data_IF_462086172560
#
_entry.id   IF_462086172560
#
_cell.length_a   1.000
_cell.length_b   1.000
_cell.length_c   1.000
_cell.angle_alpha   90.00
_cell.angle_beta   90.00
_cell.angle_gamma   90.00
#
_symmetry.space_group_name_H-M   'P 1'
#
loop_
_entity.id
_entity.type
_entity.pdbx_description
1 polymer ?
#
# COMPACT_ATOMS: atom_id res chain seq x y z
N UNK A 1 39.55 -27.84 49.90
CA UNK A 1 38.05 -28.52 49.43
C UNK A 1 37.68 -26.86 48.73
N UNK A 2 37.29 -27.61 47.53
CA UNK A 2 36.32 -26.92 46.46
C UNK A 2 36.78 -25.37 46.13
N UNK A 3 37.50 -24.85 45.64
CA UNK A 3 37.41 -25.25 43.77
C UNK A 3 36.11 -25.44 43.12
N UNK A 4 36.06 -24.71 42.34
CA UNK A 4 34.71 -25.19 41.17
C UNK A 4 33.28 -24.36 41.65
N UNK A 5 33.09 -23.12 42.00
CA UNK A 5 32.41 -22.97 41.63
C UNK A 5 32.55 -22.18 39.89
N UNK A 6 32.58 -23.43 39.14
CA UNK A 6 32.72 -22.77 37.77
C UNK A 6 31.24 -21.80 37.42
N UNK A 7 31.70 -20.83 36.78
CA UNK A 7 31.10 -20.17 35.37
C UNK A 7 29.75 -20.57 35.09
N UNK A 8 28.75 -21.68 35.63
CA UNK A 8 27.70 -21.90 34.82
C UNK A 8 26.72 -20.44 34.57
N UNK A 9 27.05 -19.37 34.30
CA UNK A 9 26.22 -18.71 32.86
C UNK A 9 27.42 -18.75 31.70
N UNK A 10 27.33 -20.42 31.51
CA UNK A 10 27.71 -20.26 29.92
C UNK A 10 27.33 -19.28 29.07
N UNK A 11 27.80 -18.34 28.94
CA UNK A 11 28.57 -17.15 28.48
C UNK A 11 27.86 -16.94 27.19
N UNK A 12 26.86 -17.52 26.43
CA UNK A 12 26.46 -17.33 24.93
C UNK A 12 26.94 -16.66 24.41
N UNK A 13 28.22 -17.46 24.17
CA UNK A 13 29.20 -16.42 22.91
C UNK A 13 28.87 -15.47 21.78
N UNK A 14 28.83 -14.53 22.36
CA UNK A 14 28.22 -13.00 21.42
C UNK A 14 28.92 -13.10 20.12
N UNK A 15 27.75 -12.83 19.31
CA UNK A 15 27.71 -12.66 17.43
C UNK A 15 28.10 -11.51 17.58
N UNK A 16 29.31 -11.43 16.89
CA UNK A 16 29.83 -9.66 16.59
C UNK A 16 28.99 -9.64 14.87
N UNK A 17 28.67 -8.07 14.58
CA UNK A 17 28.84 -7.71 13.06
C UNK A 17 29.09 -6.58 13.22
N UNK A 18 30.01 -6.07 11.87
CA UNK A 18 30.22 -4.82 12.00
C UNK A 18 29.85 -4.73 10.51
N UNK A 19 29.09 -3.87 10.43
CA UNK A 19 28.47 -3.30 8.81
C UNK A 19 27.88 -1.68 8.76
N UNK A 20 27.91 -1.38 7.30
CA UNK A 20 27.14 -0.01 6.95
C UNK A 20 25.88 -0.22 6.30
N UNK A 21 25.03 0.20 7.50
CA UNK A 21 23.76 -0.30 6.48
C UNK A 21 23.76 0.98 5.02
N UNK A 22 23.13 -0.42 3.90
CA UNK A 22 22.94 -0.08 2.72
C UNK A 22 21.13 1.05 2.44
N UNK A 23 20.97 1.17 1.54
CA UNK A 23 19.58 1.88 1.02
C UNK A 23 19.13 -0.15 1.04
N UNK A 24 19.36 -0.75 0.14
CA UNK A 24 18.80 -2.00 -0.16
C UNK A 24 18.46 -2.69 1.21
N UNK A 25 19.25 -2.50 2.45
CA UNK A 25 19.07 -3.77 3.51
C UNK A 25 17.87 -2.44 3.55
N UNK A 26 17.92 -1.42 4.14
CA UNK A 26 16.58 -0.72 4.81
C UNK A 26 15.61 -0.88 3.75
N UNK A 27 15.80 -0.98 2.46
CA UNK A 27 14.39 -1.36 1.54
C UNK A 27 13.96 -2.47 2.35
N UNK A 28 14.99 -3.48 2.32
CA UNK A 28 14.55 -4.73 2.35
C UNK A 28 13.67 -5.12 3.90
N UNK A 29 14.22 -4.39 4.37
CA UNK A 29 13.69 -4.42 6.35
C UNK A 29 12.64 -3.64 6.17
N UNK A 30 12.43 -2.77 5.93
CA UNK A 30 10.80 -1.93 5.65
C UNK A 30 9.96 -2.84 4.84
N UNK A 31 10.58 -3.71 3.58
CA UNK A 31 9.13 -4.56 3.14
C UNK A 31 8.89 -5.96 3.55
N UNK A 32 9.75 -6.28 4.88
CA UNK A 32 9.68 -7.50 5.96
C UNK A 32 8.71 -6.57 7.29
N UNK A 33 9.09 -5.94 7.68
CA UNK A 33 8.04 -4.91 8.46
C UNK A 33 6.56 -4.39 7.65
N UNK A 34 6.34 -4.28 6.60
CA UNK A 34 5.61 -4.40 6.12
C UNK A 34 4.47 -5.73 5.96
N UNK A 35 5.11 -6.48 5.46
CA UNK A 35 4.98 -7.82 5.36
C UNK A 35 4.46 -8.55 6.91
N UNK A 36 5.05 -7.60 7.71
CA UNK A 36 4.76 -8.39 9.06
C UNK A 36 3.60 -7.63 9.85
N UNK A 37 2.83 -6.67 9.50
CA UNK A 37 2.08 -5.68 9.71
C UNK A 37 0.81 -5.52 9.35
N UNK A 38 0.02 -5.33 10.28
CA UNK A 38 -2.07 -5.40 9.54
C UNK A 38 -1.58 -4.02 8.65
N UNK A 39 -0.64 -2.74 8.55
CA UNK A 39 -1.03 -2.00 7.96
C UNK A 39 -0.50 -2.14 6.29
N UNK A 40 0.33 -2.96 6.00
CA UNK A 40 1.29 -3.51 4.80
C UNK A 40 0.49 -4.75 4.43
N UNK A 41 -0.25 -5.01 5.47
CA UNK A 41 -0.85 -6.14 4.86
C UNK A 41 -2.58 -5.40 3.98
N UNK A 42 -3.06 -4.45 4.68
CA UNK A 42 -4.09 -3.67 4.09
C UNK A 42 -3.83 -3.21 3.38
N UNK A 43 -2.45 -2.62 2.98
CA UNK A 43 -1.76 -1.96 1.59
C UNK A 43 -1.86 -2.85 0.67
N UNK A 44 -1.42 -4.05 0.76
CA UNK A 44 -1.32 -5.30 -0.30
C UNK A 44 -2.78 -5.31 -0.96
N UNK A 45 -3.63 -5.55 0.00
CA UNK A 45 -5.14 -6.12 0.02
C UNK A 45 -5.64 -4.52 -0.94
N UNK A 46 -5.19 -3.33 -0.60
CA UNK A 46 -6.14 -2.38 -1.51
C UNK A 46 -5.09 -2.66 -2.97
N UNK A 47 -3.67 -2.42 -3.39
CA UNK A 47 -3.25 -2.51 -4.46
C UNK A 47 -3.66 -3.57 -5.16
N UNK A 48 -4.15 -4.73 -4.39
CA UNK A 48 -4.60 -6.14 -5.31
C UNK A 48 -6.34 -5.96 -5.59
N UNK A 49 -7.06 -5.08 -5.18
CA UNK A 49 -8.11 -4.40 -5.40
C UNK A 49 -8.13 -3.18 -6.45
N UNK A 50 -7.40 -3.06 -6.54
CA UNK A 50 -6.94 -1.49 -7.49
C UNK A 50 -6.81 -1.79 -8.99
N UNK A 51 -5.80 -3.16 -8.60
CA UNK A 51 -5.01 -3.36 -9.89
C UNK A 51 -6.60 -4.47 -10.57
N UNK A 52 -7.34 -5.35 -9.42
CA UNK A 52 -8.53 -5.95 -10.46
C UNK A 52 -9.56 -4.85 -10.80
N UNK A 53 -10.24 -4.20 -9.85
CA UNK A 53 -10.70 -2.85 -10.45
C UNK A 53 -10.37 -2.42 -12.07
N UNK A 54 -8.89 -2.09 -11.56
CA UNK A 54 -8.69 -1.23 -13.33
C UNK A 54 -8.53 -2.46 -14.04
N UNK A 55 -8.47 -3.90 -14.04
CA UNK A 55 -8.09 -4.62 -14.79
C UNK A 55 -9.74 -5.19 -15.45
N UNK A 56 -10.43 -5.04 -14.84
CA UNK A 56 -12.07 -4.97 -15.27
C UNK A 56 -12.48 -3.63 -15.63
N UNK A 57 -12.02 -2.60 -15.71
CA UNK A 57 -12.29 -1.60 -16.24
C UNK A 57 -11.60 -1.56 -17.45
N UNK A 58 -10.35 -1.78 -17.83
CA UNK A 58 -9.71 -1.97 -18.90
C UNK A 58 -10.46 -2.92 -19.94
N UNK A 59 -10.48 -4.24 -19.45
CA UNK A 59 -11.43 -5.19 -20.48
C UNK A 59 -12.96 -4.68 -20.98
N UNK A 60 -13.91 -4.08 -19.76
CA UNK A 60 -14.87 -2.91 -19.91
C UNK A 60 -14.65 -2.32 -21.14
N UNK A 61 -13.64 -1.46 -21.22
CA UNK A 61 -12.90 -0.48 -22.29
C UNK A 61 -13.00 -0.91 -23.66
N UNK A 62 -12.45 -1.97 -23.52
CA UNK A 62 -11.69 -2.84 -24.65
C UNK A 62 -12.12 -3.49 -25.10
N UNK A 63 -13.42 -4.37 -24.53
CA UNK A 63 -14.76 -5.04 -25.10
C UNK A 63 -15.90 -4.01 -25.58
N UNK A 64 -15.31 -2.78 -25.65
CA UNK A 64 -16.12 -1.85 -26.21
C UNK A 64 -16.04 -1.59 -27.96
N UNK A 65 -17.14 -0.97 -28.32
CA UNK A 65 -16.80 -0.85 -29.80
C UNK A 65 -15.65 0.62 -30.18
N UNK A 66 -15.37 1.65 -28.78
CA UNK A 66 -14.84 2.52 -29.15
C UNK A 66 -13.18 2.52 -28.42
N UNK A 67 -12.42 1.73 -29.07
CA UNK A 67 -10.67 1.93 -28.39
C UNK A 67 -10.14 3.53 -28.09
N UNK A 68 -10.68 4.00 -29.35
CA UNK A 68 -9.99 5.33 -29.27
C UNK A 68 -10.60 6.63 -27.93
N UNK A 69 -11.36 5.87 -26.86
CA UNK A 69 -11.86 7.03 -26.04
C UNK A 69 -11.38 6.56 -24.61
N UNK A 70 -10.90 5.54 -24.25
CA UNK A 70 -9.84 5.07 -22.98
C UNK A 70 -9.70 6.30 -22.20
N UNK A 71 -10.41 6.38 -21.07
CA UNK A 71 -10.00 7.35 -20.12
C UNK A 71 -8.93 7.29 -19.95
N UNK A 72 -7.47 7.23 -20.45
CA UNK A 72 -6.28 7.47 -20.41
C UNK A 72 -6.00 8.55 -19.02
N UNK A 73 -6.18 9.39 -18.24
CA UNK A 73 -5.80 10.05 -17.69
C UNK A 73 -5.89 9.26 -15.92
N UNK A 74 -7.38 8.39 -15.91
CA UNK A 74 -7.55 7.45 -15.50
C UNK A 74 -6.91 6.24 -15.01
N UNK A 75 -6.39 5.76 -15.82
CA UNK A 75 -5.21 4.48 -16.03
C UNK A 75 -3.88 5.28 -15.70
N UNK A 76 -3.40 6.43 -15.85
CA UNK A 76 -2.14 6.97 -15.68
C UNK A 76 -2.34 7.55 -14.01
N UNK A 77 -3.47 7.93 -13.88
CA UNK A 77 -3.02 8.23 -12.22
C UNK A 77 -3.11 6.70 -11.31
N UNK A 78 -4.09 6.01 -11.92
CA UNK A 78 -3.97 4.23 -11.19
C UNK A 78 -2.50 3.97 -11.38
N UNK A 79 -1.77 3.90 -12.43
CA UNK A 79 -0.28 3.77 -12.40
C UNK A 79 0.53 4.48 -11.87
N UNK A 80 0.58 5.90 -11.80
CA UNK A 80 1.23 6.79 -10.64
C UNK A 80 1.14 6.31 -9.01
N UNK A 81 -0.28 6.24 -8.74
CA UNK A 81 -0.69 5.78 -7.70
C UNK A 81 -0.13 4.51 -7.41
N UNK A 82 0.04 3.24 -8.05
CA UNK A 82 0.43 2.01 -7.68
C UNK A 82 1.91 2.47 -7.55
N UNK A 83 2.51 3.03 -8.19
CA UNK A 83 4.26 3.27 -8.64
C UNK A 83 4.40 4.17 -7.38
N UNK A 84 3.93 4.74 -7.14
CA UNK A 84 3.81 5.35 -5.80
C UNK A 84 3.97 4.60 -4.24
N UNK A 85 2.86 3.81 -4.21
CA UNK A 85 2.73 2.99 -2.98
C UNK A 85 3.89 1.86 -3.32
N UNK A 86 4.73 1.70 -4.38
CA UNK A 86 5.52 0.70 -4.08
C UNK A 86 6.76 1.07 -3.83
N UNK A 87 6.74 2.67 -4.22
CA UNK A 87 8.24 3.36 -3.92
C UNK A 87 8.16 3.60 -2.65
N UNK A 88 7.48 3.85 -1.88
CA UNK A 88 7.16 4.16 -0.43
C UNK A 88 8.90 3.86 0.37
N UNK A 89 8.76 2.07 0.20
CA UNK A 89 9.98 1.75 1.00
C UNK A 89 11.24 2.22 0.86
N UNK A 90 11.42 2.47 -0.57
CA UNK A 90 12.02 2.53 -0.91
C UNK A 90 12.66 4.10 -0.43
N UNK A 91 11.62 5.05 -0.85
CA UNK A 91 12.09 6.55 -0.49
C UNK A 91 12.09 6.98 1.26
N UNK A 92 11.85 5.64 1.90
CA UNK A 92 12.01 5.66 3.37
C UNK A 92 12.92 5.11 3.75
N UNK A 93 13.46 4.34 3.42
CA UNK A 93 15.48 3.64 2.96
C UNK A 93 15.66 5.00 2.64
N UNK A 94 15.61 5.46 1.57
CA UNK A 94 16.61 6.55 0.98
C UNK A 94 16.63 7.55 2.23
N UNK A 95 15.86 8.27 3.16
CA UNK A 95 15.35 8.77 4.05
C UNK A 95 16.62 8.29 5.05
N UNK A 96 15.96 7.26 5.80
CA UNK A 96 16.55 6.97 6.90
C UNK A 96 18.33 6.33 6.49
N UNK A 97 18.34 6.18 5.16
CA UNK A 97 20.29 6.26 4.90
C UNK A 97 20.70 7.29 5.00
N UNK A 98 20.17 7.93 4.61
CA UNK A 98 20.91 9.56 4.74
C UNK A 98 21.04 9.95 6.20
N UNK A 99 20.26 9.86 6.98
CA UNK A 99 20.70 9.55 8.64
C UNK A 99 21.45 8.77 9.17
N UNK A 100 21.65 7.58 8.91
CA UNK A 100 22.40 6.63 9.42
C UNK A 100 23.92 6.68 8.64
N UNK A 101 23.86 7.25 7.39
CA UNK A 101 25.23 8.08 7.13
C UNK A 101 26.30 8.98 8.22
N UNK A 102 24.98 9.59 9.05
CA UNK A 102 25.84 10.62 9.58
C UNK A 102 26.23 9.81 10.93
N UNK A 103 25.89 8.50 11.58
CA UNK A 103 26.28 7.85 12.26
C UNK A 103 27.50 6.78 11.84
N UNK A 104 28.07 6.99 10.88
CA UNK A 104 29.24 5.67 9.83
C UNK A 104 28.70 4.15 10.45
N UNK A 105 29.89 3.44 10.67
CA UNK A 105 29.80 2.29 10.81
C UNK A 105 29.43 1.77 11.88
N UNK A 106 28.44 0.73 11.58
CA UNK A 106 27.43 -0.08 12.71
C UNK A 106 28.05 -0.90 13.58
N UNK A 107 28.61 -1.20 14.40
CA UNK A 107 29.24 -2.89 15.01
C UNK A 107 27.86 -2.72 16.19
N UNK A 108 27.28 -4.16 16.37
CA UNK A 108 26.62 -4.38 16.71
C UNK A 108 27.10 -6.14 17.43
N UNK A 109 27.03 -6.04 18.89
CA UNK A 109 27.46 -7.13 19.52
C UNK A 109 25.78 -8.11 19.58
N UNK A 110 25.69 -9.33 19.42
CA UNK A 110 24.41 -10.10 20.29
C UNK A 110 24.44 -11.15 20.80
N UNK A 111 23.87 -11.22 22.26
CA UNK A 111 24.30 -12.22 23.17
C UNK A 111 22.82 -12.50 24.02
N UNK A 112 23.14 -13.62 24.95
CA UNK A 112 21.83 -13.89 25.51
C UNK A 112 20.84 -12.50 26.51
N UNK A 113 21.80 -11.75 26.64
CA UNK A 113 21.20 -10.77 27.35
C UNK A 113 20.40 -9.61 26.28
N UNK A 114 20.86 -9.20 24.69
CA UNK A 114 20.52 -8.41 24.25
C UNK A 114 20.92 -8.20 22.95
N UNK A 115 21.19 -7.04 22.60
CA UNK A 115 21.82 -6.34 21.71
C UNK A 115 22.63 -5.04 22.05
N UNK A 116 24.13 -5.04 21.41
CA UNK A 116 25.04 -3.91 21.50
C UNK A 116 25.32 -3.24 20.41
N UNK A 117 24.31 -2.21 20.45
CA UNK A 117 24.71 -1.53 18.88
C UNK A 117 26.03 -0.28 19.15
N UNK A 118 26.85 -0.07 18.77
CA UNK A 118 27.77 1.09 19.08
C UNK A 118 28.28 1.83 17.29
N UNK A 119 28.36 2.94 17.30
CA UNK A 119 28.49 3.55 16.00
C UNK A 119 29.77 4.85 16.56
N UNK A 120 30.68 5.03 15.54
CA UNK A 120 31.27 6.48 15.93
C UNK A 120 31.08 7.76 17.13
N UNK A 121 29.93 7.86 17.11
CA UNK A 121 28.92 8.97 17.63
C UNK A 121 28.25 8.32 18.95
N UNK A 122 28.26 6.95 19.07
CA UNK A 122 26.61 6.61 20.36
C UNK A 122 27.31 5.39 20.46
N UNK A 123 26.50 4.98 21.93
CA UNK A 123 26.52 3.27 21.84
C UNK A 123 25.08 3.35 22.35
N UNK A 124 24.73 2.26 22.30
CA UNK A 124 23.02 1.90 22.81
C UNK A 124 22.85 0.40 23.07
N UNK A 125 22.35 -0.16 24.10
CA UNK A 125 22.12 -1.37 24.60
C UNK A 125 20.18 -1.74 24.05
N UNK A 126 20.29 -2.66 23.77
CA UNK A 126 18.77 -2.55 22.92
C UNK A 126 18.20 -3.98 24.22
N UNK A 127 17.68 -3.83 25.12
CA UNK A 127 16.97 -5.26 25.61
C UNK A 127 15.64 -6.13 25.08
N UNK A 128 15.86 -7.06 24.79
CA UNK A 128 15.01 -8.18 23.98
C UNK A 128 13.75 -7.91 24.27
N UNK A 129 13.48 -7.67 25.28
CA UNK A 129 12.21 -7.09 25.45
C UNK A 129 11.27 -5.74 24.82
N UNK A 130 11.97 -4.97 23.91
CA UNK A 130 11.97 -3.73 23.13
C UNK A 130 11.36 -4.68 21.90
N UNK A 131 11.78 -5.95 21.38
CA UNK A 131 11.35 -6.43 20.55
C UNK A 131 10.43 -7.71 20.14
N UNK A 132 9.27 -7.61 20.20
CA UNK A 132 8.44 -8.92 20.41
C UNK A 132 8.87 -10.27 18.97
N UNK A 133 9.33 -9.76 17.87
CA UNK A 133 9.40 -10.79 16.31
C UNK A 133 10.29 -10.25 16.00
N UNK A 134 10.96 -10.88 14.95
CA UNK A 134 12.28 -10.95 14.12
C UNK A 134 11.45 -11.65 12.43
N UNK A 135 11.76 -11.07 11.66
CA UNK A 135 11.79 -11.51 10.14
C UNK A 135 12.84 -11.85 9.83
N UNK A 136 12.97 -13.03 9.38
CA UNK A 136 14.64 -13.36 8.24
C UNK A 136 14.37 -13.04 6.63
N UNK A 137 14.80 -12.32 5.90
CA UNK A 137 15.20 -12.63 4.59
C UNK A 137 16.37 -13.53 4.27
N UNK A 138 16.38 -13.72 3.01
CA UNK A 138 17.96 -14.08 2.29
C UNK A 138 18.90 -13.29 2.90
N UNK A 139 19.16 -11.95 2.79
CA UNK A 139 20.04 -11.45 3.58
C UNK A 139 20.48 -10.95 4.76
N UNK A 140 19.16 -10.83 5.48
CA UNK A 140 18.68 -10.05 6.39
C UNK A 140 18.51 -11.08 7.64
N UNK A 141 18.34 -10.60 8.92
CA UNK A 141 17.63 -10.35 9.99
C UNK A 141 17.35 -9.15 10.65
N UNK A 142 15.87 -9.17 10.73
CA UNK A 142 15.04 -7.87 11.03
C UNK A 142 14.12 -8.01 12.05
N UNK A 143 14.87 -7.51 13.15
CA UNK A 143 14.18 -6.98 15.21
C UNK A 143 13.16 -6.36 14.58
N UNK A 144 11.88 -6.34 15.08
CA UNK A 144 10.66 -5.75 15.13
C UNK A 144 9.76 -5.67 16.39
N UNK A 145 10.09 -4.10 16.73
CA UNK A 145 9.34 -3.49 17.85
C UNK A 145 8.14 -4.05 18.43
N UNK A 146 7.96 -4.27 19.62
CA UNK A 146 6.36 -4.68 20.15
C UNK A 146 5.50 -3.41 19.73
N UNK A 147 5.81 -2.35 19.79
CA UNK A 147 5.21 -1.21 19.78
C UNK A 147 5.19 -1.17 18.04
N UNK A 148 4.14 -0.75 17.63
CA UNK A 148 3.75 -0.70 16.10
C UNK A 148 3.99 0.40 15.56
N UNK A 149 3.94 1.34 17.02
CA UNK A 149 3.44 2.73 16.35
C UNK A 149 5.37 3.60 16.57
N UNK A 150 5.75 2.62 17.23
CA UNK A 150 7.69 3.18 17.51
C UNK A 150 8.23 2.72 16.45
N UNK A 151 9.12 3.27 15.39
CA UNK A 151 10.01 3.52 14.75
C UNK A 151 11.14 2.39 14.20
N UNK A 152 11.07 1.76 15.54
CA UNK A 152 12.41 0.80 16.34
C UNK A 152 12.38 -0.26 15.63
N UNK A 153 13.49 -0.69 14.24
CA UNK A 153 13.23 -1.58 13.96
C UNK A 153 15.06 -1.81 13.87
N UNK A 154 15.62 -3.19 14.36
CA UNK A 154 17.14 -3.22 13.97
C UNK A 154 17.25 -4.61 13.00
N UNK A 155 18.34 -3.91 11.97
CA UNK A 155 18.51 -4.91 10.51
C UNK A 155 19.81 -5.55 10.94
N UNK A 156 20.40 -6.96 10.75
CA UNK A 156 21.40 -7.48 11.11
C UNK A 156 21.28 -8.13 9.85
N UNK A 157 22.74 -7.58 9.14
CA UNK A 157 23.07 -8.39 7.45
C UNK A 157 23.93 -9.58 7.85
N UNK A 158 23.55 -10.63 7.31
CA UNK A 158 24.19 -11.94 7.05
C UNK A 158 25.45 -11.60 6.85
N UNK A 159 25.69 -11.05 6.11
CA UNK A 159 26.81 -10.59 5.14
C UNK A 159 28.06 -10.00 6.30
N UNK A 160 27.61 -9.61 7.17
CA UNK A 160 28.15 -8.76 8.08
C UNK A 160 28.87 -10.07 9.26
N UNK A 161 28.38 -10.90 9.52
CA UNK A 161 28.95 -12.02 10.34
C UNK A 161 29.58 -12.50 9.42
N UNK A 162 30.70 -13.14 10.70
CA UNK A 162 32.49 -13.83 9.36
C UNK A 162 32.35 -15.17 9.44
N UNK A 163 31.24 -15.72 9.71
CA UNK A 163 30.98 -17.36 9.62
C UNK A 163 29.85 -17.77 8.85
N UNK A 164 29.15 -18.04 8.31
CA UNK A 164 27.68 -19.24 7.92
C UNK A 164 27.51 -19.98 9.41
N UNK A 165 28.64 -20.72 10.04
CA UNK A 165 27.98 -21.01 11.27
C UNK A 165 27.36 -19.81 12.41
N UNK A 166 28.19 -18.89 12.48
CA UNK A 166 27.49 -17.93 13.34
C UNK A 166 26.23 -17.02 12.78
N UNK A 167 26.14 -17.39 11.56
CA UNK A 167 24.69 -16.74 11.30
C UNK A 167 23.91 -17.78 11.59
N UNK A 168 24.17 -18.85 12.07
CA UNK A 168 22.82 -20.13 12.19
C UNK A 168 23.15 -20.11 13.97
N UNK A 169 24.06 -20.03 14.40
CA UNK A 169 24.05 -19.00 16.06
C UNK A 169 23.58 -17.78 16.11
N UNK A 170 23.42 -16.72 15.37
CA UNK A 170 22.40 -15.92 15.83
C UNK A 170 20.74 -16.45 15.25
N UNK A 171 20.88 -17.27 13.95
CA UNK A 171 18.96 -17.16 14.12
C UNK A 171 18.65 -18.23 15.59
N UNK A 172 19.80 -19.21 16.39
CA UNK A 172 19.16 -19.82 16.97
C UNK A 172 18.56 -19.04 18.32
N UNK A 173 20.15 -18.01 18.62
CA UNK A 173 19.41 -17.24 19.65
C UNK A 173 18.10 -16.51 19.21
N UNK A 174 17.98 -15.70 17.87
CA UNK A 174 17.16 -15.03 17.64
C UNK A 174 15.63 -15.86 18.07
N UNK A 175 15.16 -17.40 17.45
CA UNK A 175 14.73 -18.08 18.05
C UNK A 175 13.95 -18.65 19.39
N UNK A 176 15.24 -18.55 19.96
CA UNK A 176 15.19 -18.61 21.68
C UNK A 176 14.35 -17.25 22.16
N UNK A 177 14.42 -16.19 21.42
CA UNK A 177 13.98 -14.71 21.98
C UNK A 177 13.15 -14.23 21.91
N UNK A 178 12.91 -14.73 20.22
CA UNK A 178 11.54 -13.53 19.93
C UNK A 178 11.34 -14.43 18.73
N UNK A 179 9.45 -14.28 18.28
CA UNK A 179 8.95 -15.11 17.50
C UNK A 179 9.15 -14.55 16.07
N UNK A 180 9.53 -15.59 15.56
CA UNK A 180 9.15 -15.49 14.01
C UNK A 180 8.30 -14.93 13.29
N UNK A 181 8.24 -13.74 12.53
CA UNK A 181 7.43 -13.23 12.08
C UNK A 181 6.89 -14.04 10.86
N UNK A 182 6.79 -15.46 10.39
CA UNK A 182 6.58 -16.18 9.59
C UNK A 182 5.41 -16.94 10.36
N UNK A 183 6.15 -17.69 11.13
CA UNK A 183 5.04 -18.61 11.89
C UNK A 183 4.07 -17.96 13.20
N UNK A 184 4.35 -16.77 13.41
CA UNK A 184 3.04 -15.66 13.99
C UNK A 184 1.99 -15.34 12.91
N UNK A 185 2.53 -15.45 11.72
CA UNK A 185 1.01 -15.50 10.89
C UNK A 185 0.42 -16.79 10.86
N UNK A 186 0.76 -17.84 10.73
CA UNK A 186 0.16 -19.46 11.08
C UNK A 186 -0.25 -19.55 12.20
N UNK A 187 -0.01 -18.77 13.01
CA UNK A 187 -0.76 -19.16 14.31
C UNK A 187 -1.56 -18.01 14.89
N UNK A 188 -2.93 -17.60 13.65
CA UNK A 188 -3.71 -17.05 14.56
C UNK A 188 -4.28 -16.63 15.59
N UNK A 189 -3.71 -15.16 16.40
CA UNK A 189 -3.92 -14.48 17.32
C UNK A 189 -4.75 -14.03 17.25
N UNK A 190 -6.12 -14.08 18.25
CA UNK A 190 -7.09 -12.84 18.23
C UNK A 190 -6.91 -11.99 19.00
N UNK A 191 -6.00 -11.01 19.29
CA UNK A 191 -6.33 -9.94 19.52
C UNK A 191 -5.93 -8.44 19.61
N UNK A 192 -6.38 -7.51 19.70
CA UNK A 192 -6.48 -6.36 19.05
C UNK A 192 -6.45 -5.68 17.88
N UNK A 193 -8.05 -5.96 17.49
CA UNK A 193 -8.81 -5.57 16.07
C UNK A 193 -9.54 -4.23 16.48
N UNK A 194 -9.29 -2.99 17.22
CA UNK A 194 -9.60 -1.88 17.59
C UNK A 194 -9.08 -0.78 18.29
N UNK A 195 -8.43 0.26 17.36
CA UNK A 195 -8.92 1.07 16.72
C UNK A 195 -8.69 2.07 15.75
N UNK A 196 -6.95 1.63 15.18
CA UNK A 196 -6.15 2.47 14.18
C UNK A 196 -6.87 2.00 12.82
N UNK A 197 -6.82 1.00 12.52
CA UNK A 197 -7.17 0.03 11.33
C UNK A 197 -8.41 0.70 10.22
N UNK A 198 -9.21 1.24 11.35
CA UNK A 198 -10.68 1.43 10.99
C UNK A 198 -10.91 2.42 9.83
N UNK A 199 -10.26 3.30 10.05
CA UNK A 199 -10.87 4.47 9.30
C UNK A 199 -9.91 4.50 8.30
N UNK A 200 -8.58 4.24 7.99
CA UNK A 200 -7.78 4.06 7.05
C UNK A 200 -8.57 3.04 5.92
N UNK A 201 -9.03 1.63 6.19
CA UNK A 201 -10.22 0.93 5.42
C UNK A 201 -10.91 1.76 5.07
N UNK A 202 -11.49 2.79 5.98
CA UNK A 202 -13.26 3.23 5.28
C UNK A 202 -12.71 4.11 4.16
N UNK A 203 -11.65 4.66 4.47
CA UNK A 203 -11.26 5.77 2.91
C UNK A 203 -10.71 4.86 1.78
N UNK A 204 -9.68 3.72 2.29
CA UNK A 204 -9.50 3.45 0.70
C UNK A 204 -10.75 2.56 -0.01
N UNK A 205 -11.57 1.97 0.68
CA UNK A 205 -12.91 1.55 0.44
C UNK A 205 -13.62 2.40 -0.39
N UNK A 206 -13.66 3.89 0.37
CA UNK A 206 -14.63 4.48 -0.73
C UNK A 206 -13.73 5.34 -1.92
N UNK A 207 -12.19 5.32 -1.90
CA UNK A 207 -11.46 5.58 -3.02
C UNK A 207 -11.92 4.48 -4.45
N UNK A 208 -11.70 2.91 -3.83
CA UNK A 208 -12.04 1.79 -5.05
C UNK A 208 -13.33 2.19 -5.22
N UNK A 209 -14.21 2.25 -4.15
CA UNK A 209 -15.61 2.43 -5.04
C UNK A 209 -15.79 3.52 -5.91
N UNK A 210 -15.54 4.84 -5.46
CA UNK A 210 -15.39 5.67 -5.84
C UNK A 210 -15.12 5.63 -7.74
N UNK A 211 -13.34 4.72 -7.94
CA UNK A 211 -12.91 4.22 -9.00
C UNK A 211 -13.92 3.54 -9.68
N UNK A 212 -14.12 2.21 -9.60
CA UNK A 212 -15.79 1.66 -9.70
C UNK A 212 -16.84 2.10 -10.18
N UNK A 213 -17.30 3.24 -9.71
CA UNK A 213 -18.42 3.70 -9.91
C UNK A 213 -17.97 4.44 -11.46
N UNK A 214 -16.70 5.51 -11.89
CA UNK A 214 -16.52 6.30 -12.34
C UNK A 214 -15.89 5.21 -13.30
N UNK A 215 -15.51 4.05 -13.48
CA UNK A 215 -15.44 2.94 -14.43
C UNK A 215 -16.76 2.72 -14.94
N UNK A 216 -17.57 2.47 -14.06
CA UNK A 216 -18.79 1.89 -14.62
C UNK A 216 -19.69 3.12 -15.24
N UNK A 217 -19.86 4.10 -15.05
CA UNK A 217 -20.30 5.57 -16.08
C UNK A 217 -19.35 5.63 -17.02
N UNK A 218 -18.34 5.91 -17.06
CA UNK A 218 -17.37 5.35 -18.53
C UNK A 218 -17.94 4.61 -19.41
N UNK A 219 -18.17 3.09 -18.96
CA UNK A 219 -18.28 2.37 -19.64
C UNK A 219 -20.15 2.37 -20.18
N UNK A 220 -20.87 3.38 -19.54
CA UNK A 220 -22.52 3.02 -19.83
C UNK A 220 -22.52 4.35 -20.92
N UNK A 221 -21.69 5.32 -20.99
CA UNK A 221 -21.58 6.45 -21.85
C UNK A 221 -20.60 6.35 -23.20
N UNK A 222 -19.79 5.21 -22.94
CA UNK A 222 -19.02 4.75 -24.65
C UNK A 222 -19.96 3.74 -25.39
N UNK A 223 -21.41 3.39 -24.68
CA UNK A 223 -22.28 2.48 -25.45
C UNK A 223 -23.20 3.80 -26.03
N UNK A 224 -23.23 5.05 -25.80
CA UNK A 224 -24.10 5.91 -26.61
C UNK A 224 -23.86 7.16 -27.14
N UNK A 225 -22.43 6.97 -27.11
CA UNK A 225 -21.55 8.26 -27.36
C UNK A 225 -20.42 7.54 -28.65
N UNK A 226 -20.68 6.67 -29.47
CA UNK A 226 -20.68 6.54 -30.80
C UNK A 226 -21.27 6.19 -32.27
N UNK A 227 -21.80 6.82 -32.39
CA UNK A 227 -23.24 7.53 -33.13
C UNK A 227 -22.99 6.67 -34.81
N UNK A 228 -21.65 7.03 -35.17
CA UNK A 228 -21.37 6.48 -36.45
C UNK A 228 -21.12 4.59 -36.41
N UNK A 229 -21.62 4.12 -35.74
CA UNK A 229 -21.13 2.26 -35.81
C UNK A 229 -22.88 1.80 -35.61
N UNK A 230 -23.68 2.64 -35.26
CA UNK A 230 -25.34 2.15 -34.42
C UNK A 230 -25.98 3.16 -34.96
N UNK A 231 -26.81 3.11 -36.03
CA UNK A 231 -27.96 3.91 -36.54
C UNK A 231 -29.09 3.30 -35.92
N UNK A 232 -29.52 4.29 -34.80
CA UNK A 232 -30.88 3.79 -33.99
C UNK A 232 -31.34 4.38 -32.85
N UNK A 233 -32.24 4.09 -32.20
CA UNK A 233 -32.98 4.46 -31.07
C UNK A 233 -32.29 3.73 -29.93
N UNK A 234 -31.66 4.32 -28.81
CA UNK A 234 -31.17 3.27 -27.90
C UNK A 234 -31.37 3.53 -26.57
N UNK A 235 -30.88 2.43 -25.54
CA UNK A 235 -31.22 3.34 -24.05
C UNK A 235 -30.94 4.62 -23.41
N UNK A 236 -31.82 4.98 -22.85
CA UNK A 236 -30.89 6.18 -21.87
C UNK A 236 -30.02 5.80 -21.25
N UNK A 237 -28.67 5.68 -21.04
CA UNK A 237 -27.60 5.56 -19.94
C UNK A 237 -27.08 6.58 -19.24
N UNK A 238 -27.80 8.03 -20.03
CA UNK A 238 -27.53 9.29 -19.48
C UNK A 238 -28.08 9.31 -17.58
N UNK A 239 -29.39 8.92 -17.66
CA UNK A 239 -29.51 9.11 -15.84
C UNK A 239 -29.10 8.57 -14.97
N UNK A 240 -28.31 7.19 -15.18
CA UNK A 240 -27.66 6.20 -14.83
C UNK A 240 -26.31 6.68 -14.65
N UNK A 241 -25.63 6.93 -15.22
CA UNK A 241 -24.30 6.98 -15.44
C UNK A 241 -24.59 8.84 -14.79
N UNK A 242 -25.21 9.52 -14.75
CA UNK A 242 -24.88 10.74 -13.44
C UNK A 242 -25.32 9.86 -12.45
N UNK A 243 -26.24 9.45 -11.81
CA UNK A 243 -25.97 8.99 -10.47
C UNK A 243 -25.09 8.54 -10.13
N UNK A 244 -24.08 7.20 -11.04
CA UNK A 244 -22.90 6.61 -11.08
C UNK A 244 -22.05 7.70 -10.48
N UNK A 245 -21.71 8.89 -11.28
CA UNK A 245 -20.67 9.97 -10.83
C UNK A 245 -20.94 10.98 -10.05
N UNK A 246 -22.34 10.92 -9.59
CA UNK A 246 -22.64 11.35 -8.16
C UNK A 246 -22.27 10.86 -6.81
N UNK A 247 -22.35 9.66 -6.95
CA UNK A 247 -22.15 8.81 -5.58
C UNK A 247 -20.46 8.53 -5.88
N UNK A 248 -19.73 8.75 -7.30
CA UNK A 248 -18.55 8.35 -6.91
C UNK A 248 -17.96 9.58 -6.47
N UNK A 249 -18.34 11.26 -6.97
CA UNK A 249 -18.04 12.23 -6.13
C UNK A 249 -18.15 11.93 -4.77
N UNK A 250 -19.00 11.55 -4.05
CA UNK A 250 -19.45 11.54 -2.59
C UNK A 250 -18.36 11.00 -1.89
N UNK A 251 -18.13 9.51 -2.54
CA UNK A 251 -17.28 8.24 -1.94
C UNK A 251 -15.83 9.03 -2.09
N UNK A 252 -15.42 9.90 -3.11
CA UNK A 252 -14.37 10.12 -2.87
C UNK A 252 -14.18 11.49 -1.74
N UNK A 253 -15.02 12.47 -2.01
CA UNK A 253 -15.23 13.19 -0.80
C UNK A 253 -15.26 12.54 0.65
N UNK A 254 -15.76 11.61 1.27
CA UNK A 254 -15.89 10.96 2.04
C UNK A 254 -14.37 10.19 2.41
N UNK A 255 -13.77 9.53 1.22
CA UNK A 255 -12.42 9.50 1.39
C UNK A 255 -11.55 10.75 2.05
N UNK A 256 -11.45 11.45 1.03
CA UNK A 256 -10.64 12.72 1.79
C UNK A 256 -10.75 13.29 3.11
N UNK A 257 -12.41 12.96 4.03
CA UNK A 257 -12.65 13.45 4.89
C UNK A 257 -12.08 12.95 6.28
N UNK A 258 -12.26 11.32 5.91
CA UNK A 258 -11.47 10.19 6.61
C UNK A 258 -9.98 10.37 7.10
N UNK A 259 -9.65 10.62 6.05
CA UNK A 259 -7.74 10.91 6.14
C UNK A 259 -7.43 12.04 6.16
N UNK A 260 -8.32 13.26 6.59
CA UNK A 260 -8.22 14.29 6.78
C UNK A 260 -7.02 15.19 7.85
N UNK A 261 -7.03 14.38 8.82
CA UNK A 261 -6.08 14.31 10.41
C UNK A 261 -5.07 13.41 9.94
N UNK A 262 -4.24 12.61 9.05
CA UNK A 262 -2.56 12.39 8.64
C UNK A 262 -2.54 12.53 7.56
N UNK A 263 -1.57 13.54 7.74
CA UNK A 263 -0.82 14.46 7.04
C UNK A 263 -0.21 13.69 5.53
N UNK A 264 0.61 12.66 5.77
CA UNK A 264 0.93 11.92 4.43
C UNK A 264 -0.09 11.47 3.85
N UNK A 265 -1.23 10.56 4.74
CA UNK A 265 -2.32 9.96 3.64
C UNK A 265 -2.78 11.25 2.81
N UNK A 266 -3.28 12.44 3.54
CA UNK A 266 -4.09 13.21 2.89
C UNK A 266 -3.11 13.65 1.46
N UNK A 267 -2.29 13.76 1.21
CA UNK A 267 -1.57 14.43 -0.16
C UNK A 267 -1.86 13.69 -1.09
N UNK A 268 -1.35 12.03 -0.94
CA UNK A 268 -1.89 10.63 -1.63
C UNK A 268 -3.39 10.93 -2.08
N UNK A 269 -4.14 10.79 -1.11
CA UNK A 269 -5.66 10.82 -1.31
C UNK A 269 -6.34 12.28 -2.13
N UNK A 270 -5.39 13.38 -1.58
CA UNK A 270 -6.16 14.01 -3.11
C UNK A 270 -5.40 14.05 -3.97
N UNK A 271 -4.26 13.90 -4.36
CA UNK A 271 -3.86 13.58 -5.31
C UNK A 271 -4.90 12.74 -6.54
N UNK A 272 -5.03 11.53 -5.58
CA UNK A 272 -6.28 10.64 -6.09
C UNK A 272 -7.19 10.74 -6.75
N UNK A 273 -7.81 11.56 -5.73
CA UNK A 273 -9.08 12.08 -5.56
C UNK A 273 -9.13 13.59 -7.12
N UNK A 274 -7.99 14.04 -7.35
CA UNK A 274 -8.24 14.84 -8.41
C UNK A 274 -8.21 14.22 -9.64
N UNK A 275 -7.42 13.34 -9.51
CA UNK A 275 -7.27 12.20 -11.18
C UNK A 275 -9.04 11.85 -11.52
N UNK A 276 -9.35 11.30 -10.13
CA UNK A 276 -10.86 10.45 -10.26
C UNK A 276 -11.62 11.51 -10.50
N UNK A 277 -11.88 12.80 -10.32
CA UNK A 277 -12.67 13.56 -10.15
C UNK A 277 -12.15 14.29 -11.78
N UNK A 278 -11.41 14.62 -11.88
CA UNK A 278 -10.43 14.70 -13.34
C UNK A 278 -11.22 13.73 -14.80
N UNK A 279 -11.63 12.70 -14.55
CA UNK A 279 -12.30 11.35 -15.20
C UNK A 279 -13.80 11.63 -14.84
N UNK A 280 -14.29 12.17 -14.05
CA UNK A 280 -15.62 12.15 -13.92
C UNK A 280 -16.36 13.62 -14.65
N UNK A 281 -15.21 14.88 -14.70
CA UNK A 281 -15.83 16.15 -15.44
C UNK A 281 -15.20 15.57 -17.11
N UNK A 282 -14.68 14.49 -17.10
CA UNK A 282 -14.72 14.44 -18.90
C UNK A 282 -15.71 13.25 -19.15
N UNK A 283 -16.07 12.42 -18.09
CA UNK A 283 -17.21 11.86 -18.35
C UNK A 283 -18.71 12.84 -18.51
N UNK A 284 -18.65 13.40 -17.45
CA UNK A 284 -19.85 14.74 -17.41
C UNK A 284 -20.03 15.18 -18.91
N UNK A 285 -18.83 15.69 -19.48
CA UNK A 285 -18.95 16.81 -20.38
C UNK A 285 -19.47 15.52 -21.86
N UNK A 286 -19.17 14.53 -21.48
CA UNK A 286 -19.69 13.35 -22.54
C UNK A 286 -21.77 13.21 -22.30
N UNK A 287 -21.92 12.96 -21.13
CA UNK A 287 -23.58 12.59 -20.97
C UNK A 287 -24.12 14.40 -20.85
N UNK A 288 -23.82 15.50 -20.45
CA UNK A 288 -24.07 16.50 -20.74
C UNK A 288 -25.25 16.81 -22.11
N UNK A 289 -24.60 16.47 -23.32
CA UNK A 289 -25.82 16.66 -24.23
C UNK A 289 -26.95 15.64 -23.96
N UNK A 290 -27.12 14.82 -23.46
CA UNK A 290 -28.01 13.72 -23.01
C UNK A 290 -28.88 13.85 -21.63
N UNK A 291 -28.36 14.81 -21.17
CA UNK A 291 -28.98 15.62 -19.66
C UNK A 291 -30.52 16.01 -20.14
N UNK A 292 -30.95 16.58 -21.14
CA UNK A 292 -32.38 17.41 -21.66
C UNK A 292 -33.39 15.79 -21.33
N UNK A 293 -32.63 14.75 -22.27
CA UNK A 293 -33.79 13.74 -21.91
C UNK A 293 -33.71 12.91 -21.16
N UNK A 294 -33.80 13.56 -19.78
CA UNK A 294 -33.34 12.72 -18.74
C UNK A 294 -34.78 11.77 -18.45
N UNK A 295 -35.85 12.04 -18.50
CA UNK A 295 -36.72 11.59 -18.38
C UNK A 295 -37.66 10.34 -19.91
N UNK A 296 -36.38 10.73 -20.76
CA UNK A 296 -37.44 9.38 -21.48
C UNK A 296 -36.09 8.52 -21.51
N UNK A 297 -36.95 7.34 -21.84
CA UNK A 297 -36.07 6.13 -21.52
C UNK A 297 -35.05 5.49 -22.77
N UNK A 298 -35.44 6.04 -23.99
CA UNK A 298 -34.80 5.90 -25.30
C UNK A 298 -34.52 7.41 -25.85
N UNK A 299 -33.26 7.23 -26.52
CA UNK A 299 -32.42 8.54 -27.43
C UNK A 299 -32.11 8.14 -28.87
N UNK A 300 -31.86 8.66 -29.57
CA UNK A 300 -31.27 9.12 -30.83
C UNK A 300 -30.63 10.21 -31.51
N UNK A 301 -29.24 9.90 -32.35
CA UNK A 301 -28.90 11.45 -32.76
C UNK A 301 -29.26 11.67 -33.77
N UNK A 302 -29.76 13.37 -33.65
CA UNK A 302 -30.88 13.89 -35.01
C UNK A 302 -29.57 14.52 -35.55
N UNK A 303 -29.79 15.12 -36.90
CA UNK A 303 -29.10 14.88 -38.21
C UNK A 303 -27.87 16.28 -37.96
N UNK A 304 -28.28 17.35 -37.00
CA UNK A 304 -27.15 18.27 -36.15
C UNK A 304 -26.55 17.69 -35.29
N UNK A 305 -26.53 16.47 -34.96
CA UNK A 305 -25.62 15.99 -33.84
C UNK A 305 -26.06 15.92 -32.52
N UNK A 306 -27.46 16.45 -32.42
CA UNK A 306 -28.11 17.04 -31.26
C UNK A 306 -28.84 15.82 -31.01
N UNK A 307 -29.32 15.07 -29.42
CA UNK A 307 -30.00 14.15 -29.24
C UNK A 307 -31.38 14.34 -28.86
N UNK A 308 -32.38 13.69 -29.45
CA UNK A 308 -33.24 13.57 -29.62
C UNK A 308 -34.09 12.18 -28.57
N UNK A 309 -35.17 12.97 -28.09
CA UNK A 309 -35.76 11.81 -26.90
C UNK A 309 -36.99 11.13 -27.38
N UNK A 310 -37.06 9.73 -27.01
CA UNK A 310 -38.13 9.29 -27.34
C UNK A 310 -38.74 8.22 -26.02
N UNK A 311 -40.20 8.63 -25.78
CA UNK A 311 -40.61 8.40 -24.86
C UNK A 311 -41.25 6.79 -25.48
N UNK A 312 -41.67 5.95 -24.51
CA UNK A 312 -42.12 4.81 -24.01
C UNK A 312 -43.44 4.66 -24.48
#
# INVERSE_FOLDING_TARGET
MAEGRETDAVAERSVELAYRPTVGDLASALRARARSTGAGRFQRVVLAWTLAITTVGALLSAAGPGHRDTPGPLYAGVVAFVAFMTAVPWLKARRLHRLAERQGDIRCSVDGTGLRLTTAHSSARHDWHLYARYAETPELFVLLSADRSAVGFVVLPKRAVADPEEVDRLRAVLDRRLVRADDAVASGSPRSRRGAVGRGTGSAGLLLLGLLLYFLASAAVQQAADPDRFPGIQHNTAPVSAVMLALGTLAVVGAGWLVRRMRTMRLVTAALAAVVLLAGVAALYRVGPMLHCWGSARIAQGPEGAYVCYDS
#
